data_IF_305669985255
#
_entry.id   IF_305669985255
#
_cell.length_a   1.000
_cell.length_b   1.000
_cell.length_c   1.000
_cell.angle_alpha   90.00
_cell.angle_beta   90.00
_cell.angle_gamma   90.00
#
_symmetry.space_group_name_H-M   'P 1'
#
loop_
_entity.id
_entity.type
_entity.pdbx_description
1 polymer ?
#
# COMPACT_ATOMS: atom_id res chain seq x y z
N UNK A 1 -20.80 -0.22 -8.13
CA UNK A 1 -22.17 -0.70 -8.58
C UNK A 1 -22.96 -1.93 -8.48
N UNK A 2 -21.93 -3.35 -9.05
CA UNK A 2 -22.94 -4.06 -7.88
C UNK A 2 -23.38 -4.18 -6.59
N UNK A 3 -22.91 -3.60 -5.81
CA UNK A 3 -23.67 -2.95 -4.35
C UNK A 3 -24.74 -2.51 -4.15
N UNK A 4 -24.91 -1.39 -5.61
CA UNK A 4 -25.70 -0.73 -5.31
C UNK A 4 -27.11 -0.96 -6.47
N UNK A 5 -26.79 -1.69 -7.65
CA UNK A 5 -27.85 -2.22 -8.64
C UNK A 5 -27.28 -3.53 -8.60
N UNK A 6 -28.32 -4.24 -9.17
CA UNK A 6 -28.60 -5.26 -9.06
C UNK A 6 -27.45 -6.48 -10.20
N UNK A 7 -26.44 -7.11 -10.18
CA UNK A 7 -25.74 -8.18 -11.44
C UNK A 7 -26.61 -8.54 -12.08
N UNK A 8 -28.07 -8.33 -12.32
CA UNK A 8 -28.35 -8.30 -13.99
C UNK A 8 -28.31 -6.94 -14.28
N UNK A 9 -28.33 -5.95 -13.87
CA UNK A 9 -28.66 -4.74 -14.42
C UNK A 9 -27.30 -4.02 -14.78
N UNK A 10 -26.10 -4.74 -13.95
CA UNK A 10 -24.69 -4.40 -14.03
C UNK A 10 -24.20 -4.83 -15.55
N UNK A 11 -24.45 -6.03 -15.60
CA UNK A 11 -24.17 -7.02 -16.66
C UNK A 11 -25.08 -6.69 -17.92
N UNK A 12 -26.51 -5.92 -17.74
CA UNK A 12 -26.88 -6.25 -19.31
C UNK A 12 -26.36 -5.04 -20.15
N UNK A 13 -26.35 -6.09 -21.54
CA UNK A 13 -25.71 -5.55 -22.77
C UNK A 13 -26.35 -3.64 -23.22
N UNK A 14 -25.97 -3.25 -23.26
CA UNK A 14 -26.18 -1.55 -23.14
C UNK A 14 -26.15 -0.44 -22.57
N UNK A 15 -26.10 -1.63 -21.06
CA UNK A 15 -26.25 -0.45 -20.15
C UNK A 15 -24.91 0.58 -19.94
N UNK A 16 -24.88 1.63 -19.48
CA UNK A 16 -24.33 2.75 -18.98
C UNK A 16 -24.66 3.28 -18.05
N UNK A 17 -23.42 3.95 -16.97
CA UNK A 17 -23.25 4.37 -15.95
C UNK A 17 -22.79 5.98 -15.76
N UNK A 18 -23.09 6.38 -14.58
CA UNK A 18 -22.98 7.66 -14.36
C UNK A 18 -22.57 7.99 -12.78
N UNK A 19 -22.04 8.99 -12.68
CA UNK A 19 -22.01 9.39 -11.02
C UNK A 19 -22.01 11.02 -10.86
N UNK A 20 -22.67 11.30 -10.05
CA UNK A 20 -22.62 13.06 -10.07
C UNK A 20 -22.15 12.92 -7.87
N UNK A 21 -20.68 13.49 -8.04
CA UNK A 21 -20.28 13.92 -6.53
C UNK A 21 -21.28 15.29 -6.09
N UNK A 22 -21.62 15.61 -5.35
CA UNK A 22 -21.77 17.23 -4.41
C UNK A 22 -21.13 16.90 -3.45
N UNK A 23 -20.06 18.27 -3.03
CA UNK A 23 -19.44 18.39 -1.92
C UNK A 23 -19.25 20.06 -1.78
N UNK A 24 -19.37 19.69 -0.18
CA UNK A 24 -19.48 20.80 0.52
C UNK A 24 -18.67 21.14 1.41
N UNK A 25 -17.35 21.39 0.80
CA UNK A 25 -16.21 21.66 1.59
C UNK A 25 -16.50 22.45 3.08
N UNK A 26 -15.54 21.91 3.99
CA UNK A 26 -15.13 22.29 5.29
C UNK A 26 -13.82 22.44 5.03
N UNK A 27 -13.10 21.67 6.20
CA UNK A 27 -11.60 22.21 5.95
C UNK A 27 -10.92 21.15 5.53
N UNK A 28 -9.65 21.48 4.95
CA UNK A 28 -8.42 20.62 4.12
C UNK A 28 -7.48 20.87 5.68
N UNK A 29 -7.29 19.62 5.57
CA UNK A 29 -5.79 18.55 5.81
C UNK A 29 -5.35 18.42 5.19
N UNK A 30 -3.47 18.61 5.43
CA UNK A 30 -2.18 18.70 4.61
C UNK A 30 -1.22 18.27 5.57
N UNK A 31 -0.57 16.93 5.62
CA UNK A 31 0.39 16.54 6.51
C UNK A 31 1.78 17.04 5.09
N UNK A 32 2.60 17.61 6.26
CA UNK A 32 4.16 18.05 5.92
C UNK A 32 5.07 17.03 5.23
N UNK A 33 4.78 16.84 4.19
CA UNK A 33 5.44 15.82 3.00
C UNK A 33 6.67 15.89 2.41
N UNK A 34 7.70 16.42 3.42
CA UNK A 34 8.96 16.27 2.99
C UNK A 34 10.18 15.12 3.47
N UNK A 35 11.24 15.37 2.92
CA UNK A 35 11.84 13.41 2.99
C UNK A 35 12.54 13.49 4.52
N UNK A 36 12.94 14.99 5.13
CA UNK A 36 13.19 14.76 6.34
C UNK A 36 12.18 14.29 7.75
N UNK A 37 10.75 14.89 7.39
CA UNK A 37 9.44 14.44 8.15
C UNK A 37 9.23 12.91 7.68
N UNK A 38 9.47 12.28 6.64
CA UNK A 38 9.01 10.41 6.28
C UNK A 38 10.09 9.83 7.44
N UNK A 39 11.72 10.83 7.23
CA UNK A 39 12.62 9.98 7.97
C UNK A 39 12.47 10.04 9.52
N UNK A 40 11.74 11.32 10.28
CA UNK A 40 11.35 11.22 11.73
C UNK A 40 10.14 10.33 11.77
N UNK A 41 9.15 10.48 11.07
CA UNK A 41 8.08 9.21 10.89
C UNK A 41 8.79 7.71 11.13
N UNK A 42 9.37 7.47 10.09
CA UNK A 42 9.76 5.91 9.74
C UNK A 42 10.54 5.50 11.77
N UNK A 43 11.42 6.80 11.99
CA UNK A 43 11.96 6.18 13.37
C UNK A 43 11.21 6.47 14.56
N UNK A 44 10.25 7.48 14.54
CA UNK A 44 9.69 8.05 15.76
C UNK A 44 8.61 7.78 16.13
N UNK A 45 7.72 7.74 14.65
CA UNK A 45 5.66 8.19 15.51
C UNK A 45 4.80 6.88 14.67
N UNK A 46 5.39 6.17 14.10
CA UNK A 46 4.96 4.72 13.50
C UNK A 46 4.16 4.48 14.79
N UNK A 47 2.69 3.97 14.44
CA UNK A 47 1.95 3.59 15.89
C UNK A 47 2.14 2.43 16.09
N UNK A 48 2.34 1.82 17.15
CA UNK A 48 2.73 0.83 17.92
C UNK A 48 1.90 -0.92 17.49
N UNK A 49 0.63 -0.58 17.47
CA UNK A 49 -0.22 -1.37 16.69
C UNK A 49 0.35 -1.95 14.81
N UNK A 50 0.49 -0.88 14.65
CA UNK A 50 1.07 -0.31 12.48
C UNK A 50 2.40 -1.37 12.97
N UNK A 51 3.72 -1.25 13.79
CA UNK A 51 4.91 -1.72 13.85
C UNK A 51 4.57 -3.25 14.13
N UNK A 52 3.48 -3.71 15.13
CA UNK A 52 3.10 -4.95 15.35
C UNK A 52 2.69 -5.67 14.43
N UNK A 53 1.82 -5.07 13.33
CA UNK A 53 1.21 -5.49 12.20
C UNK A 53 2.27 -5.98 10.95
N UNK A 54 2.85 -4.60 10.83
CA UNK A 54 3.93 -5.49 9.92
C UNK A 54 5.03 -6.45 10.03
N UNK A 55 5.72 -6.68 11.15
CA UNK A 55 6.57 -7.33 11.00
C UNK A 55 5.90 -8.67 11.32
N UNK A 56 4.53 -9.24 11.85
CA UNK A 56 3.90 -9.94 12.68
C UNK A 56 2.87 -10.64 11.93
N UNK A 57 2.38 -10.23 10.67
CA UNK A 57 1.56 -10.53 9.38
C UNK A 57 2.50 -11.18 7.97
N UNK A 58 2.21 -12.16 7.46
CA UNK A 58 2.09 -11.86 5.99
C UNK A 58 1.98 -10.71 5.20
N UNK A 59 2.75 -10.67 4.18
CA UNK A 59 2.31 -9.23 3.34
C UNK A 59 1.49 -8.56 2.95
N UNK A 60 0.90 -10.16 2.22
CA UNK A 60 -0.52 -9.91 1.97
C UNK A 60 -1.74 -9.60 2.72
N UNK A 61 -1.60 -10.05 4.22
CA UNK A 61 -2.59 -10.30 4.88
C UNK A 61 -2.27 -8.53 5.94
N UNK A 62 -1.17 -8.18 5.79
CA UNK A 62 -0.99 -7.02 6.25
C UNK A 62 -1.25 -6.02 5.43
N UNK A 63 -1.21 -6.13 4.01
CA UNK A 63 -2.08 -5.32 2.70
C UNK A 63 -3.52 -5.40 2.99
N UNK A 64 -4.02 -6.22 2.95
CA UNK A 64 -5.51 -6.25 3.30
C UNK A 64 -5.81 -5.68 4.33
N UNK A 65 -5.38 -5.31 5.02
CA UNK A 65 -6.25 -4.87 6.40
C UNK A 65 -5.79 -3.36 6.40
N UNK A 66 -4.64 -2.97 5.95
CA UNK A 66 -3.80 -1.45 5.76
C UNK A 66 -3.73 -0.58 4.83
N UNK A 67 -4.35 -1.37 3.26
CA UNK A 67 -4.33 -1.00 2.05
C UNK A 67 -2.09 -0.54 1.83
N UNK A 68 -2.12 0.32 0.71
CA UNK A 68 -0.74 0.78 0.42
C UNK A 68 -0.29 2.27 0.51
N UNK A 69 -1.48 3.00 0.89
CA UNK A 69 -1.53 4.29 1.07
C UNK A 69 -1.54 4.79 2.57
N UNK A 70 -0.96 6.35 2.34
CA UNK A 70 -1.51 7.17 3.96
C UNK A 70 -2.13 8.15 3.48
N UNK A 71 -3.11 8.74 4.16
CA UNK A 71 -3.77 10.04 3.50
C UNK A 71 -2.94 11.16 4.25
N UNK A 72 -2.19 11.73 3.37
CA UNK A 72 -1.62 13.05 3.38
C UNK A 72 -2.36 14.56 3.00
N UNK A 73 -3.33 14.75 2.26
CA UNK A 73 -4.16 15.48 2.14
C UNK A 73 -5.73 15.15 1.79
N UNK A 74 -6.41 15.87 2.16
CA UNK A 74 -7.68 15.51 2.27
C UNK A 74 -8.87 16.17 3.02
N UNK A 75 -9.75 16.54 2.95
CA UNK A 75 -10.89 16.90 2.85
C UNK A 75 -12.04 16.76 3.82
N UNK A 76 -12.48 17.06 4.23
CA UNK A 76 -13.96 17.00 5.42
C UNK A 76 -14.90 18.32 4.70
N UNK A 77 -15.84 17.58 5.42
CA UNK A 77 -17.12 18.24 5.16
C UNK A 77 -18.54 17.57 5.25
N UNK A 78 -19.40 17.76 3.99
CA UNK A 78 -20.43 16.80 3.04
C UNK A 78 -20.18 16.26 1.79
N UNK A 79 -20.48 15.28 1.67
CA UNK A 79 -20.69 14.79 0.27
C UNK A 79 -21.97 13.96 0.29
N UNK A 80 -22.76 14.27 -1.25
CA UNK A 80 -23.40 13.45 -1.49
C UNK A 80 -23.36 12.76 -2.91
N UNK A 81 -23.33 11.88 -2.67
CA UNK A 81 -23.28 10.94 -4.61
C UNK A 81 -24.38 10.45 -4.70
N UNK A 82 -24.67 9.93 -5.98
CA UNK A 82 -25.56 9.57 -6.73
C UNK A 82 -25.05 9.41 -7.98
N UNK A 83 -25.51 7.62 -7.97
CA UNK A 83 -25.59 6.78 -8.84
C UNK A 83 -26.38 6.78 -9.95
N UNK A 84 -26.02 6.36 -11.18
CA UNK A 84 -27.15 6.19 -12.16
C UNK A 84 -26.85 5.47 -12.92
N UNK A 85 -28.13 4.89 -13.55
CA UNK A 85 -27.94 3.67 -14.94
C UNK A 85 -29.31 4.14 -15.46
N UNK A 86 -29.04 3.74 -16.91
CA UNK A 86 -29.16 3.92 -18.10
C UNK A 86 -29.33 2.97 -18.89
N UNK A 87 -30.51 2.60 -20.12
CA UNK A 87 -30.07 1.63 -21.35
C UNK A 87 -29.70 2.94 -22.44
N UNK A 88 -29.05 2.83 -23.49
CA UNK A 88 -28.61 3.40 -24.29
C UNK A 88 -28.79 2.75 -25.38
N UNK A 89 -29.99 2.55 -26.35
CA UNK A 89 -30.42 1.64 -27.63
C UNK A 89 -29.63 1.73 -28.73
N UNK A 90 -29.27 3.06 -28.79
CA UNK A 90 -28.38 3.47 -30.35
C UNK A 90 -26.54 3.00 -30.44
N UNK A 91 -26.32 2.50 -31.55
CA UNK A 91 -25.10 2.08 -30.94
C UNK A 91 -24.58 3.38 -31.75
N UNK A 92 -23.60 4.03 -30.66
CA UNK A 92 -23.09 5.36 -30.97
C UNK A 92 -21.59 5.16 -30.40
N UNK A 93 -20.49 6.20 -30.58
CA UNK A 93 -19.40 6.70 -29.96
C UNK A 93 -19.65 6.37 -27.97
N UNK A 94 -18.72 6.26 -27.55
CA UNK A 94 -18.61 6.12 -25.84
C UNK A 94 -18.75 7.99 -25.49
N UNK A 95 -18.29 8.94 -26.01
CA UNK A 95 -17.82 10.05 -25.71
C UNK A 95 -19.42 10.67 -26.26
N UNK A 96 -20.44 10.32 -26.92
CA UNK A 96 -22.04 10.63 -27.55
C UNK A 96 -22.39 9.86 -26.09
N UNK A 97 -22.36 9.30 -25.47
CA UNK A 97 -23.25 8.26 -24.85
C UNK A 97 -22.99 9.06 -23.43
N UNK A 98 -21.53 9.05 -22.94
CA UNK A 98 -21.32 10.06 -21.92
C UNK A 98 -21.92 11.59 -22.10
N UNK A 99 -21.92 12.13 -23.51
CA UNK A 99 -22.41 13.67 -23.02
C UNK A 99 -24.18 13.35 -22.70
N UNK A 100 -24.60 12.44 -23.56
CA UNK A 100 -25.91 12.55 -23.22
C UNK A 100 -25.99 12.03 -21.75
N UNK A 101 -25.35 10.92 -21.02
CA UNK A 101 -25.60 10.82 -19.34
C UNK A 101 -25.17 12.41 -18.64
N UNK A 102 -24.17 13.13 -18.65
CA UNK A 102 -23.98 13.91 -18.26
C UNK A 102 -25.31 15.08 -18.15
N UNK A 103 -25.71 15.39 -19.42
CA UNK A 103 -26.77 16.28 -19.62
C UNK A 103 -28.12 15.59 -18.79
N UNK A 104 -28.48 14.10 -18.71
CA UNK A 104 -29.39 13.59 -18.00
C UNK A 104 -29.01 13.91 -16.85
N UNK A 105 -27.91 13.43 -16.09
CA UNK A 105 -27.53 13.96 -14.72
C UNK A 105 -28.09 15.70 -14.33
N UNK A 106 -27.03 16.15 -15.39
CA UNK A 106 -27.79 17.82 -14.65
C UNK A 106 -29.30 18.09 -15.03
N UNK A 107 -29.83 17.36 -15.90
CA UNK A 107 -31.30 17.35 -15.48
C UNK A 107 -31.88 16.77 -14.39
N UNK A 108 -31.30 15.78 -13.34
CA UNK A 108 -32.15 14.98 -12.52
C UNK A 108 -31.65 16.03 -11.05
N UNK A 109 -30.96 16.87 -10.83
CA UNK A 109 -30.60 17.05 -9.70
C UNK A 109 -30.94 19.12 -9.99
N UNK A 110 -30.64 19.46 -8.34
CA UNK A 110 -31.05 21.24 -8.66
C UNK A 110 -30.16 21.28 -7.34
N UNK A 111 -29.66 22.09 -7.17
CA UNK A 111 -28.27 22.72 -6.14
C UNK A 111 -28.16 24.52 -6.13
N UNK A 112 -28.78 24.87 -5.11
CA UNK A 112 -28.54 26.47 -4.97
C UNK A 112 -28.10 27.06 -3.50
N UNK A 113 -26.43 27.13 -3.11
CA UNK A 113 -26.13 27.09 -2.05
C UNK A 113 -26.11 28.69 -1.74
N UNK A 114 -26.31 28.99 -0.33
CA UNK A 114 -25.89 30.59 -0.54
C UNK A 114 -25.61 30.39 0.85
N UNK A 115 -25.43 31.94 1.35
CA UNK A 115 -25.47 31.72 3.19
C UNK A 115 -26.75 32.80 3.08
N UNK A 116 -26.91 32.44 4.53
CA UNK A 116 -27.90 33.41 5.47
C UNK A 116 -27.82 34.47 5.77
N UNK A 117 -28.42 35.46 7.04
CA UNK A 117 -28.26 36.56 6.75
C UNK A 117 -26.75 36.49 8.30
N UNK A 118 -26.75 35.13 8.55
CA UNK A 118 -25.98 34.94 10.06
C UNK A 118 -24.53 33.95 9.44
N UNK A 119 -24.59 34.20 7.87
CA UNK A 119 -23.23 33.75 7.71
C UNK A 119 -23.10 31.37 7.18
N UNK A 120 -24.34 31.46 7.77
CA UNK A 120 -24.30 30.32 7.85
C UNK A 120 -24.87 29.31 6.10
N UNK A 121 -24.45 28.13 5.93
CA UNK A 121 -24.82 27.51 4.63
C UNK A 121 -26.28 27.41 4.97
N UNK A 122 -27.01 27.85 3.73
CA UNK A 122 -28.11 27.81 3.59
C UNK A 122 -28.57 27.48 1.62
N UNK A 123 -29.89 26.82 1.07
CA UNK A 123 -30.40 26.79 0.22
C UNK A 123 -31.17 26.07 -0.17
N UNK A 124 -31.32 25.22 -1.32
CA UNK A 124 -32.07 24.35 -1.84
C UNK A 124 -30.82 23.30 -2.43
N UNK A 125 -31.14 21.75 -1.98
CA UNK A 125 -30.89 21.08 -2.34
C UNK A 125 -31.37 19.54 -2.71
N UNK A 126 -31.62 19.06 -3.98
CA UNK A 126 -32.49 18.31 -4.07
C UNK A 126 -31.96 17.31 -5.20
N UNK A 127 -32.07 15.68 -5.28
CA UNK A 127 -32.45 14.74 -6.81
C UNK A 127 -34.31 15.03 -7.36
N UNK A 128 -34.58 14.61 -8.41
CA UNK A 128 -35.15 14.32 -9.37
C UNK A 128 -35.62 15.57 -10.75
N UNK A 129 -36.66 15.02 -11.38
CA UNK A 129 -37.43 15.66 -12.47
C UNK A 129 -37.23 17.35 -12.56
N UNK A 130 -37.80 17.79 -11.28
CA UNK A 130 -38.23 19.31 -10.91
C UNK A 130 -37.37 20.05 -9.90
N UNK A 131 -35.86 19.17 -10.30
CA UNK A 131 -34.95 20.16 -9.41
C UNK A 131 -34.24 21.20 -10.34
N UNK A 132 -34.23 20.90 -11.56
CA UNK A 132 -33.67 22.56 -12.46
C UNK A 132 -34.84 22.20 -14.25
N UNK A 133 -34.99 23.72 -13.88
CA UNK A 133 -37.01 24.11 -15.15
C UNK A 133 -36.07 24.06 -16.32
N UNK A 134 -34.19 23.91 -17.10
CA UNK A 134 -34.56 24.33 -18.41
C UNK A 134 -33.44 22.74 -19.19
N UNK A 135 -33.49 21.60 -18.46
CA UNK A 135 -32.87 20.77 -19.24
C UNK A 135 -33.41 19.47 -19.07
N UNK A 136 -33.78 18.95 -20.33
CA UNK A 136 -34.47 17.50 -20.61
C UNK A 136 -33.57 16.34 -20.87
N UNK A 137 -33.97 15.19 -19.93
CA UNK A 137 -33.44 13.34 -19.65
C UNK A 137 -33.04 13.68 -20.90
N UNK A 138 -31.89 12.91 -21.73
CA UNK A 138 -31.73 12.73 -23.29
C UNK A 138 -33.26 11.48 -23.57
N UNK A 139 -33.33 11.70 -24.35
CA UNK A 139 -35.01 10.74 -24.98
C UNK A 139 -34.15 9.82 -25.22
N UNK A 140 -32.45 9.57 -25.65
CA UNK A 140 -31.75 8.09 -26.09
C UNK A 140 -31.88 7.43 -24.75
N UNK A 141 -31.87 7.87 -23.52
CA UNK A 141 -31.42 7.38 -22.48
C UNK A 141 -32.82 6.46 -21.77
N UNK A 142 -33.02 5.24 -21.86
CA UNK A 142 -34.20 4.74 -21.33
C UNK A 142 -33.99 3.95 -19.69
N UNK A 143 -34.86 3.48 -19.19
CA UNK A 143 -34.89 2.78 -17.50
C UNK A 143 -33.62 4.17 -16.75
N UNK A 144 -33.64 5.26 -16.82
CA UNK A 144 -32.73 5.69 -16.38
C UNK A 144 -32.90 6.08 -14.96
N UNK A 145 -32.26 5.33 -13.70
CA UNK A 145 -32.25 5.12 -12.65
C UNK A 145 -31.23 5.56 -11.89
N UNK A 146 -31.73 5.66 -10.38
CA UNK A 146 -30.36 6.48 -9.43
C UNK A 146 -31.06 5.99 -8.04
N UNK A 147 -29.22 6.09 -7.33
CA UNK A 147 -29.49 6.10 -6.44
C UNK A 147 -28.64 6.62 -5.35
N UNK A 148 -28.77 7.69 -4.17
CA UNK A 148 -27.93 8.20 -3.19
C UNK A 148 -27.65 7.75 -1.96
N UNK A 149 -26.45 8.69 -1.58
CA UNK A 149 -26.03 8.55 -0.52
C UNK A 149 -25.63 9.73 -0.11
N UNK A 150 -25.55 10.03 1.22
CA UNK A 150 -25.07 11.36 1.69
C UNK A 150 -23.75 10.97 2.95
N UNK A 151 -22.53 11.56 3.12
CA UNK A 151 -21.74 11.15 4.03
C UNK A 151 -21.54 12.85 4.95
N UNK A 152 -21.45 12.56 5.50
CA UNK A 152 -21.24 14.37 6.66
C UNK A 152 -22.89 14.31 6.82
N UNK A 153 -22.86 15.62 7.77
CA UNK A 153 -24.27 15.92 8.11
C UNK A 153 -25.12 14.71 8.93
N UNK A 154 -26.03 15.53 8.78
CA UNK A 154 -27.65 14.42 9.51
C UNK A 154 -27.91 13.57 8.98
N UNK A 155 -27.43 12.38 9.54
CA UNK A 155 -27.56 10.91 8.96
C UNK A 155 -28.79 10.60 7.91
N UNK A 156 -29.48 11.56 6.81
CA UNK A 156 -30.60 11.57 5.89
C UNK A 156 -30.51 9.95 5.40
N UNK A 157 -28.85 9.86 4.39
CA UNK A 157 -28.75 8.30 3.86
C UNK A 157 -27.59 8.06 3.98
N UNK A 158 -27.44 7.46 5.07
CA UNK A 158 -26.04 6.66 5.22
C UNK A 158 -25.48 5.68 4.59
N UNK A 159 -26.59 5.33 3.92
CA UNK A 159 -25.86 4.02 2.46
C UNK A 159 -27.15 4.47 1.39
N UNK A 160 -26.47 4.45 -0.22
CA UNK A 160 -27.26 4.02 -0.71
C UNK A 160 -28.70 3.82 -0.47
N UNK A 161 -29.59 4.45 -1.42
CA UNK A 161 -31.08 4.45 -1.36
C UNK A 161 -31.10 3.35 -2.08
N UNK A 162 -32.49 2.73 -2.37
CA UNK A 162 -33.01 1.52 -2.98
C UNK A 162 -32.97 2.58 -4.32
N UNK A 163 -32.74 1.86 -5.66
CA UNK A 163 -32.57 2.64 -7.15
C UNK A 163 -33.97 2.95 -7.67
N UNK A 164 -34.13 3.84 -8.09
CA UNK A 164 -35.86 4.18 -8.57
C UNK A 164 -35.21 5.04 -9.79
N UNK A 165 -35.85 4.87 -11.04
CA UNK A 165 -36.42 5.73 -12.08
C UNK A 165 -36.82 7.44 -11.78
N UNK A 166 -35.92 8.07 -12.36
CA UNK A 166 -35.90 9.45 -11.99
C UNK A 166 -36.98 10.04 -11.88
N UNK A 167 -37.59 9.88 -12.93
CA UNK A 167 -39.02 10.42 -12.59
C UNK A 167 -39.88 10.17 -11.41
N UNK A 168 -39.75 9.23 -10.56
CA UNK A 168 -40.67 8.80 -9.58
C UNK A 168 -39.31 9.11 -8.26
N UNK A 169 -38.21 9.81 -8.78
CA UNK A 169 -37.66 10.81 -7.13
C UNK A 169 -37.92 12.00 -7.09
N UNK A 170 -38.02 12.25 -6.05
CA UNK A 170 -38.49 13.63 -4.88
C UNK A 170 -37.78 13.59 -3.95
N UNK A 171 -36.01 14.02 -3.97
CA UNK A 171 -35.80 13.57 -2.65
C UNK A 171 -34.91 15.44 -1.89
N UNK A 172 -35.27 15.89 -1.19
CA UNK A 172 -34.94 17.24 -0.55
C UNK A 172 -34.00 17.42 0.45
N UNK A 173 -32.65 17.57 -0.04
CA UNK A 173 -31.50 17.06 1.43
C UNK A 173 -30.99 18.79 1.49
N UNK A 174 -31.82 20.06 1.51
CA UNK A 174 -31.58 21.16 2.23
C UNK A 174 -31.66 21.07 4.01
N UNK A 175 -32.47 20.32 4.31
CA UNK A 175 -31.89 20.25 5.60
C UNK A 175 -30.41 19.25 5.84
N UNK A 176 -30.00 18.69 4.77
CA UNK A 176 -28.79 17.64 5.20
C UNK A 176 -27.76 18.87 4.73
N UNK A 177 -28.23 19.49 3.82
CA UNK A 177 -26.60 20.89 3.36
C UNK A 177 -27.08 21.57 4.70
N UNK A 178 -28.04 22.25 5.44
CA UNK A 178 -28.10 22.84 6.51
C UNK A 178 -26.87 22.51 7.68
N UNK A 179 -27.52 21.25 7.86
CA UNK A 179 -26.80 20.34 9.34
C UNK A 179 -25.29 20.39 9.32
N UNK A 180 -24.77 20.98 7.68
CA UNK A 180 -23.03 20.61 8.18
C UNK A 180 -22.64 21.87 8.60
N UNK A 181 -23.57 23.18 8.81
CA UNK A 181 -23.31 23.94 10.04
C UNK A 181 -22.21 23.98 11.01
N UNK A 182 -22.80 22.90 11.39
CA UNK A 182 -22.30 21.62 12.58
C UNK A 182 -21.12 21.16 12.47
N UNK A 183 -19.83 21.52 12.42
CA UNK A 183 -18.51 21.23 11.97
C UNK A 183 -18.45 19.67 12.72
N UNK A 184 -18.88 18.94 14.11
CA UNK A 184 -18.73 17.63 14.04
C UNK A 184 -19.51 16.80 13.52
N UNK A 185 -20.60 17.36 12.69
CA UNK A 185 -21.30 16.62 11.31
C UNK A 185 -20.30 15.98 10.31
N UNK A 186 -19.32 16.92 9.91
CA UNK A 186 -18.08 16.55 8.99
C UNK A 186 -17.75 15.12 8.64
N UNK A 187 -17.51 14.60 7.71
CA UNK A 187 -16.50 13.36 7.38
C UNK A 187 -15.23 13.96 6.42
N UNK A 188 -14.90 12.99 6.29
CA UNK A 188 -13.68 12.61 5.53
C UNK A 188 -14.15 12.88 3.80
N UNK A 189 -14.56 13.92 2.70
CA UNK A 189 -14.88 13.51 1.68
C UNK A 189 -14.59 13.72 0.58
N UNK A 190 -13.12 13.59 0.72
CA UNK A 190 -12.45 14.00 -0.54
C UNK A 190 -10.53 13.72 -0.50
N UNK A 191 -9.82 13.39 -1.34
CA UNK A 191 -8.58 13.28 -1.24
C UNK A 191 -7.88 14.36 -2.44
N UNK A 192 -7.25 15.56 -2.07
CA UNK A 192 -7.09 16.03 -3.03
C UNK A 192 -5.41 15.74 -4.21
N UNK A 193 -5.45 16.23 -4.97
CA UNK A 193 -4.42 15.42 -5.96
C UNK A 193 -2.85 15.63 -5.10
N UNK A 194 -1.77 14.17 -5.35
CA UNK A 194 -0.83 14.03 -4.17
C UNK A 194 -1.51 13.38 -2.76
N UNK A 195 -2.44 13.96 -2.37
CA UNK A 195 -3.33 13.25 -0.55
C UNK A 195 -3.13 12.31 -0.57
N UNK A 196 -2.66 11.37 -1.61
CA UNK A 196 -1.85 9.72 -0.97
C UNK A 196 -0.56 9.77 -0.92
N UNK A 197 0.33 9.31 -0.27
CA UNK A 197 1.54 9.10 -0.01
C UNK A 197 1.68 7.20 -0.05
N UNK A 198 2.68 6.85 -0.71
CA UNK A 198 2.72 5.04 -0.49
C UNK A 198 3.51 4.97 1.23
N UNK A 199 2.81 3.57 1.62
CA UNK A 199 3.28 3.66 2.93
C UNK A 199 4.78 2.90 3.49
N UNK A 200 5.19 2.25 1.86
CA UNK A 200 6.67 2.46 2.01
C UNK A 200 7.61 3.65 1.85
N UNK A 201 7.17 4.68 2.17
CA UNK A 201 8.04 6.47 1.85
C UNK A 201 8.39 6.54 3.96
N UNK A 202 7.59 5.58 4.37
CA UNK A 202 7.36 5.80 5.73
C UNK A 202 7.73 4.71 6.89
N UNK A 203 8.27 3.83 6.37
CA UNK A 203 8.94 2.45 6.62
C UNK A 203 10.40 2.30 6.58
N UNK A 204 11.49 2.25 6.87
CA UNK A 204 12.85 1.97 6.69
C UNK A 204 13.18 0.15 6.08
N UNK A 205 13.03 -0.65 5.94
CA UNK A 205 13.15 -1.73 5.99
C UNK A 205 12.86 -2.24 4.56
N UNK A 206 13.87 -2.30 3.74
CA UNK A 206 13.73 -2.50 2.35
C UNK A 206 13.03 -3.23 1.50
N UNK A 207 13.25 -4.64 2.24
CA UNK A 207 12.64 -6.16 2.18
C UNK A 207 10.87 -5.37 2.07
N UNK A 208 10.37 -4.96 3.32
CA UNK A 208 8.90 -4.42 3.32
C UNK A 208 9.06 -3.49 2.07
N UNK A 209 9.49 -2.75 2.26
CA UNK A 209 9.20 -1.65 0.94
C UNK A 209 8.83 -2.67 -0.45
N UNK A 210 10.05 -2.99 -0.61
CA UNK A 210 9.48 -3.79 -2.57
C UNK A 210 8.79 -5.08 -1.96
N UNK A 211 8.13 -5.49 -0.75
CA UNK A 211 7.17 -6.81 -0.49
C UNK A 211 6.27 -5.77 -1.02
N UNK A 212 5.53 -4.40 -0.52
CA UNK A 212 4.49 -3.98 -0.53
C UNK A 212 4.42 -3.52 -2.00
N UNK A 213 5.09 -3.17 -3.17
CA UNK A 213 5.14 -2.46 -4.10
C UNK A 213 5.28 -3.92 -5.17
N UNK A 214 5.76 -4.67 -4.75
CA UNK A 214 5.45 -6.28 -5.48
C UNK A 214 3.99 -6.80 -5.81
N UNK A 215 3.33 -6.38 -4.07
CA UNK A 215 2.15 -7.12 -3.58
C UNK A 215 1.17 -6.17 -4.20
N UNK A 216 1.00 -4.86 -4.76
CA UNK A 216 0.50 -3.96 -5.08
C UNK A 216 0.21 -4.30 -6.35
N UNK A 217 1.32 -4.59 -6.79
CA UNK A 217 1.24 -4.52 -8.24
C UNK A 217 1.31 -6.18 -8.84
N UNK A 218 0.76 -6.74 -8.18
CA UNK A 218 0.06 -8.43 -8.37
C UNK A 218 1.23 -9.33 -8.63
N UNK A 219 2.40 -9.07 -8.45
CA UNK A 219 3.54 -9.55 -8.86
C UNK A 219 3.84 -10.74 -7.57
N UNK A 220 3.39 -10.51 -6.50
CA UNK A 220 3.45 -11.11 -5.10
C UNK A 220 2.74 -11.46 -4.16
N UNK A 221 2.38 -12.37 -3.56
CA UNK A 221 1.34 -12.64 -2.66
C UNK A 221 1.43 -13.97 -1.57
N UNK A 222 2.38 -13.14 -0.67
CA UNK A 222 2.96 -14.08 0.54
C UNK A 222 1.97 -13.67 1.52
N UNK A 223 0.99 -14.70 1.71
CA UNK A 223 0.19 -14.96 2.72
C UNK A 223 0.29 -15.97 4.05
N UNK A 224 1.58 -16.53 4.30
CA UNK A 224 2.33 -17.57 5.58
C UNK A 224 3.42 -17.00 5.10
N UNK A 225 3.85 -17.41 6.52
CA UNK A 225 5.58 -16.87 7.23
C UNK A 225 5.92 -18.45 7.02
N UNK A 226 7.40 -18.68 6.09
CA UNK A 226 8.31 -19.91 6.30
C UNK A 226 9.36 -19.66 7.17
N UNK A 227 9.72 -21.04 7.17
CA UNK A 227 11.07 -21.33 8.58
C UNK A 227 12.20 -20.27 7.70
N UNK A 228 12.91 -20.01 7.81
CA UNK A 228 13.54 -18.88 7.62
C UNK A 228 15.35 -19.68 7.74
N UNK A 229 15.75 -19.53 6.36
CA UNK A 229 17.26 -20.17 5.99
C UNK A 229 18.82 -19.37 4.86
N UNK A 230 19.50 -20.50 4.98
CA UNK A 230 20.59 -19.96 4.29
C UNK A 230 20.75 -20.95 3.22
N UNK A 231 20.62 -20.32 2.02
CA UNK A 231 20.36 -21.09 0.63
C UNK A 231 21.82 -20.62 0.27
N UNK A 232 22.52 -21.05 -0.22
CA UNK A 232 23.74 -20.98 -1.43
C UNK A 232 23.45 -21.92 -2.76
N UNK A 233 23.16 -20.69 -3.50
CA UNK A 233 22.76 -20.91 -5.19
C UNK A 233 24.01 -20.66 -6.18
N UNK A 234 23.74 -21.03 -7.84
CA UNK A 234 24.39 -20.78 -8.45
C UNK A 234 23.99 -20.55 -9.52
N UNK A 235 24.08 -18.46 -9.74
CA UNK A 235 23.96 -17.76 -10.31
C UNK A 235 24.76 -17.71 -11.65
N UNK A 236 23.34 -17.95 -12.47
CA UNK A 236 24.04 -17.63 -13.72
C UNK A 236 24.69 -16.24 -14.38
N UNK A 237 25.70 -15.98 -14.96
CA UNK A 237 26.10 -14.79 -15.36
C UNK A 237 25.94 -14.57 -16.79
N UNK A 238 26.63 -15.85 -17.50
CA UNK A 238 26.54 -15.69 -18.94
C UNK A 238 26.00 -17.24 -19.11
N UNK A 239 26.22 -17.75 -20.53
CA UNK A 239 26.08 -19.19 -21.21
C UNK A 239 26.88 -19.83 -20.39
N UNK A 240 28.01 -19.60 -19.90
CA UNK A 240 28.99 -20.40 -19.89
C UNK A 240 29.41 -20.50 -18.00
N UNK A 241 29.32 -19.61 -17.46
CA UNK A 241 29.91 -19.01 -15.91
C UNK A 241 29.06 -18.84 -15.30
N UNK A 242 29.07 -18.95 -13.97
CA UNK A 242 28.48 -18.72 -12.88
C UNK A 242 28.95 -18.34 -11.79
N UNK A 243 28.01 -17.42 -11.08
CA UNK A 243 28.62 -17.09 -9.40
C UNK A 243 28.15 -17.57 -8.22
N UNK A 244 28.74 -17.99 -7.57
CA UNK A 244 27.99 -18.61 -6.34
C UNK A 244 27.30 -17.49 -5.05
N UNK A 245 26.47 -17.43 -4.63
CA UNK A 245 25.56 -16.41 -3.97
C UNK A 245 24.82 -16.94 -2.83
N UNK A 246 25.40 -16.91 -1.42
CA UNK A 246 24.52 -17.15 -0.26
C UNK A 246 23.34 -15.77 -0.36
N UNK A 247 22.20 -16.56 -0.12
CA UNK A 247 21.07 -15.46 0.65
C UNK A 247 20.47 -16.18 2.09
N UNK A 248 20.10 -15.32 2.54
CA UNK A 248 19.45 -15.34 3.93
C UNK A 248 18.07 -15.14 3.29
N UNK A 249 17.22 -16.48 3.29
CA UNK A 249 15.13 -16.49 3.30
C UNK A 249 14.82 -16.19 4.12
N UNK A 250 14.19 -14.99 3.77
CA UNK A 250 13.56 -14.53 5.46
C UNK A 250 12.09 -15.52 5.53
N UNK A 251 11.45 -15.48 6.83
CA UNK A 251 10.35 -15.58 7.06
C UNK A 251 9.14 -15.20 6.55
N UNK A 252 9.37 -14.39 5.80
CA UNK A 252 8.43 -13.30 4.24
C UNK A 252 8.80 -13.94 2.77
N UNK A 253 9.90 -14.54 2.85
CA UNK A 253 10.00 -15.10 1.60
C UNK A 253 11.12 -14.89 0.78
N UNK A 254 11.76 -13.16 1.51
CA UNK A 254 12.49 -12.58 1.00
C UNK A 254 14.15 -13.21 0.66
N UNK A 255 14.56 -13.20 -0.49
CA UNK A 255 16.28 -13.35 -0.38
C UNK A 255 16.83 -12.44 -0.82
N UNK A 256 18.12 -12.68 0.70
CA UNK A 256 18.87 -10.93 1.04
C UNK A 256 20.25 -11.65 0.89
N UNK A 257 20.78 -11.22 -0.34
CA UNK A 257 22.38 -11.41 -1.13
C UNK A 257 23.17 -11.04 -0.10
N UNK A 258 23.73 -11.92 0.90
CA UNK A 258 24.82 -11.19 2.05
C UNK A 258 26.33 -11.90 2.12
N UNK A 259 26.56 -12.88 1.01
CA UNK A 259 27.73 -13.20 0.51
C UNK A 259 27.77 -13.56 -0.89
N UNK A 260 28.42 -13.23 -1.49
CA UNK A 260 28.92 -14.29 -3.27
C UNK A 260 30.13 -14.20 -3.84
N UNK A 261 31.08 -15.13 -4.59
CA UNK A 261 32.02 -15.39 -5.40
C UNK A 261 32.34 -13.70 -6.02
N UNK A 262 33.71 -13.49 -5.26
CA UNK A 262 34.26 -11.99 -6.16
C UNK A 262 35.18 -12.02 -7.29
N UNK A 263 35.54 -11.20 -8.17
CA UNK A 263 36.46 -11.78 -8.99
C UNK A 263 37.86 -12.59 -8.85
N UNK A 264 38.02 -12.47 -7.57
CA UNK A 264 39.28 -13.12 -6.69
C UNK A 264 38.90 -14.53 -6.82
N UNK A 265 37.63 -15.13 -6.38
CA UNK A 265 37.52 -16.45 -6.07
C UNK A 265 37.47 -17.63 -7.43
N UNK A 266 37.46 -15.92 -8.71
CA UNK A 266 36.96 -16.78 -10.24
C UNK A 266 35.19 -17.36 -10.22
N UNK A 267 34.95 -16.80 -11.63
CA UNK A 267 33.46 -17.27 -11.63
C UNK A 267 34.07 -18.67 -12.15
N UNK A 268 32.73 -19.92 -12.02
CA UNK A 268 32.76 -20.77 -12.08
C UNK A 268 32.09 -21.03 -13.31
N UNK A 269 32.14 -22.66 -13.86
CA UNK A 269 31.50 -23.06 -15.03
C UNK A 269 30.21 -23.34 -14.39
N UNK A 270 29.28 -23.34 -15.25
CA UNK A 270 28.03 -24.06 -14.88
C UNK A 270 27.57 -25.69 -14.92
N UNK A 271 28.86 -26.44 -15.29
CA UNK A 271 28.40 -28.00 -14.81
C UNK A 271 29.25 -28.31 -13.79
N UNK A 272 30.72 -27.19 -13.26
CA UNK A 272 31.12 -27.35 -12.13
C UNK A 272 30.79 -27.75 -10.54
N UNK A 273 30.66 -28.64 -10.63
CA UNK A 273 29.99 -28.74 -8.97
C UNK A 273 30.49 -28.85 -7.91
N UNK A 274 31.89 -29.58 -8.39
CA UNK A 274 32.59 -29.46 -7.26
C UNK A 274 32.96 -28.28 -6.95
N UNK A 275 33.92 -27.97 -7.44
CA UNK A 275 34.10 -26.43 -7.29
C UNK A 275 33.07 -25.59 -6.74
N UNK A 276 31.80 -25.45 -6.94
CA UNK A 276 30.13 -24.90 -6.63
C UNK A 276 30.49 -25.77 -4.85
N UNK A 277 30.71 -26.57 -4.67
CA UNK A 277 30.53 -27.46 -3.61
C UNK A 277 31.96 -26.65 -2.06
N UNK A 278 33.00 -26.74 -3.48
CA UNK A 278 33.93 -26.21 -2.20
C UNK A 278 33.96 -24.79 -1.50
N UNK A 279 33.20 -23.73 -2.97
CA UNK A 279 32.60 -22.58 -2.38
C UNK A 279 31.90 -22.54 -1.16
N UNK A 280 30.48 -23.01 -1.51
CA UNK A 280 29.39 -23.45 -0.35
C UNK A 280 30.24 -23.57 0.47
N UNK A 281 31.10 -24.92 0.68
CA UNK A 281 32.03 -24.92 2.19
C UNK A 281 32.25 -23.93 2.94
N UNK A 282 32.72 -23.28 2.08
CA UNK A 282 33.65 -22.08 2.75
C UNK A 282 32.63 -21.08 2.88
N UNK A 283 31.91 -20.57 2.42
CA UNK A 283 30.85 -19.77 2.89
C UNK A 283 29.98 -20.55 4.12
N UNK A 284 29.43 -21.57 4.29
CA UNK A 284 28.67 -22.33 5.60
C UNK A 284 29.65 -22.20 6.76
N UNK A 285 31.46 -22.28 6.47
CA UNK A 285 32.23 -21.95 7.59
C UNK A 285 31.98 -20.92 8.29
N UNK A 286 31.94 -19.87 7.36
CA UNK A 286 32.05 -18.70 7.82
C UNK A 286 31.04 -17.90 8.61
N UNK A 287 29.38 -18.80 8.35
CA UNK A 287 28.71 -17.92 8.68
C UNK A 287 27.86 -18.97 9.80
N UNK A 288 28.27 -20.38 9.80
CA UNK A 288 28.06 -21.27 10.62
C UNK A 288 28.05 -20.68 12.19
N UNK A 289 28.91 -19.81 12.24
CA UNK A 289 29.17 -19.67 13.99
C UNK A 289 28.04 -18.64 14.23
N UNK A 290 27.31 -17.47 13.63
CA UNK A 290 26.46 -16.48 14.09
C UNK A 290 25.43 -17.24 13.49
N UNK A 291 24.58 -18.05 12.80
CA UNK A 291 23.28 -18.44 12.29
C UNK A 291 23.36 -20.17 12.40
N UNK A 292 22.71 -20.75 13.53
CA UNK A 292 22.10 -21.87 13.71
C UNK A 292 20.56 -22.49 12.76
N UNK A 293 20.24 -21.76 12.22
CA UNK A 293 19.40 -22.09 11.13
C UNK A 293 19.76 -22.79 9.86
N UNK A 294 18.74 -23.80 9.32
CA UNK A 294 19.49 -24.89 8.19
C UNK A 294 20.12 -23.64 7.22
N UNK A 295 21.26 -24.12 7.20
CA UNK A 295 22.57 -23.66 5.68
C UNK A 295 22.26 -25.21 4.59
N UNK A 296 21.88 -24.78 3.38
CA UNK A 296 21.94 -25.52 1.98
C UNK A 296 22.45 -24.90 0.94
N UNK A 297 22.93 -26.06 0.20
CA UNK A 297 23.74 -25.83 -0.80
C UNK A 297 23.36 -26.28 -2.12
N UNK A 298 22.63 -25.44 -3.12
CA UNK A 298 21.81 -26.33 -4.13
C UNK A 298 22.85 -25.68 -4.91
N UNK A 299 23.21 -27.42 -5.90
CA UNK A 299 24.31 -26.83 -7.20
C UNK A 299 22.95 -26.30 -8.54
N UNK A 300 22.18 -26.40 -9.00
CA UNK A 300 21.47 -26.12 -9.94
C UNK A 300 21.31 -25.07 -9.76
N UNK A 301 21.09 -24.26 -11.22
CA UNK A 301 21.45 -23.01 -11.66
C UNK A 301 20.06 -22.61 -11.46
N UNK A 302 20.02 -21.05 -10.50
CA UNK A 302 18.94 -20.13 -9.80
C UNK A 302 19.04 -18.85 -11.14
N UNK A 303 17.74 -18.87 -11.98
CA UNK A 303 17.67 -17.91 -12.48
C UNK A 303 17.02 -16.59 -11.50
N UNK A 304 17.71 -15.43 -11.04
CA UNK A 304 16.76 -14.40 -10.93
C UNK A 304 16.37 -13.32 -11.71
N UNK A 305 14.87 -13.63 -12.02
CA UNK A 305 14.39 -13.19 -12.91
C UNK A 305 12.82 -13.20 -12.98
N UNK A 306 11.87 -14.04 -12.04
CA UNK A 306 10.69 -13.62 -11.83
C UNK A 306 10.39 -12.27 -10.72
N UNK A 307 9.53 -11.28 -11.61
CA UNK A 307 8.68 -10.71 -10.93
C UNK A 307 8.14 -10.80 -9.34
N UNK A 308 8.53 -12.08 -8.94
CA UNK A 308 7.64 -12.55 -7.96
C UNK A 308 8.20 -12.84 -6.43
N UNK A 309 9.81 -12.35 -6.73
CA UNK A 309 10.24 -12.65 -4.89
C UNK A 309 11.23 -10.77 -4.55
N UNK A 310 11.30 -10.79 -3.54
CA UNK A 310 11.89 -9.87 -3.01
C UNK A 310 13.80 -10.27 -3.30
N UNK A 311 14.21 -9.56 -4.01
CA UNK A 311 15.69 -9.55 -3.71
C UNK A 311 16.71 -8.50 -3.47
N UNK A 312 17.17 -8.35 -2.39
CA UNK A 312 17.95 -6.97 -1.54
C UNK A 312 19.63 -7.66 -1.96
N UNK A 313 20.31 -6.70 -2.79
CA UNK A 313 21.64 -6.72 -2.29
C UNK A 313 22.05 -6.33 -0.70
N UNK A 314 22.76 -7.78 -0.02
CA UNK A 314 23.10 -6.88 1.25
C UNK A 314 24.75 -7.53 1.73
N UNK A 315 24.91 -7.29 0.72
CA UNK A 315 26.80 -7.47 0.16
C UNK A 315 28.01 -6.81 1.08
N UNK A 316 28.81 -7.32 1.60
CA UNK A 316 29.62 -7.16 2.55
C UNK A 316 29.27 -6.77 3.92
N UNK A 317 28.34 -7.61 4.88
CA UNK A 317 28.26 -7.84 5.51
C UNK A 317 29.21 -8.42 6.49
N UNK A 318 29.55 -8.39 8.02
CA UNK A 318 30.26 -8.84 8.81
C UNK A 318 30.04 -8.79 9.86
N UNK A 319 29.24 -9.83 10.52
CA UNK A 319 28.73 -10.20 11.71
C UNK A 319 29.48 -9.88 13.25
N UNK A 320 30.65 -10.00 12.93
CA UNK A 320 31.91 -9.62 13.92
C UNK A 320 31.85 -8.56 14.40
N UNK A 321 31.62 -7.54 13.43
CA UNK A 321 31.53 -5.86 13.57
C UNK A 321 30.52 -5.35 13.90
N UNK A 322 29.33 -6.06 13.82
CA UNK A 322 28.08 -5.60 13.78
C UNK A 322 27.97 -4.72 15.89
N UNK A 323 27.36 -4.06 15.58
CA UNK A 323 26.84 -3.02 16.77
C UNK A 323 25.05 -3.37 17.39
N UNK A 324 24.85 -2.84 18.73
CA UNK A 324 23.11 -3.38 18.69
C UNK A 324 22.84 -2.11 18.69
N UNK A 325 21.43 -1.27 18.54
CA UNK A 325 21.00 -0.30 19.02
C UNK A 325 19.61 -0.44 19.22
N UNK A 326 18.83 -0.56 20.43
CA UNK A 326 17.38 -0.59 20.71
C UNK A 326 16.45 0.44 20.48
N UNK A 327 15.80 1.00 19.81
CA UNK A 327 15.04 2.76 19.67
C UNK A 327 14.10 2.25 20.68
N UNK A 328 13.93 3.54 21.59
CA UNK A 328 12.91 3.48 22.78
C UNK A 328 11.99 3.88 22.40
N UNK A 329 11.44 4.58 20.73
CA UNK A 329 10.20 4.67 20.37
C UNK A 329 9.59 3.18 20.06
N UNK A 330 9.85 2.94 18.76
CA UNK A 330 9.45 1.33 18.40
C UNK A 330 9.68 0.25 19.13
N UNK A 331 10.43 0.11 20.27
CA UNK A 331 11.43 -1.23 20.85
C UNK A 331 12.17 -1.67 19.59
N UNK A 332 12.32 -1.67 18.34
CA UNK A 332 12.75 -2.40 17.31
C UNK A 332 14.52 -1.91 17.66
N UNK A 333 15.03 -3.68 17.64
CA UNK A 333 16.20 -3.83 18.06
C UNK A 333 17.11 -4.04 16.68
N UNK A 334 17.80 -2.95 16.13
CA UNK A 334 19.26 -2.71 14.75
C UNK A 334 19.89 -3.30 15.36
N UNK A 335 20.04 -4.69 14.65
CA UNK A 335 21.79 -5.09 14.44
C UNK A 335 22.27 -4.42 13.26
N UNK A 336 23.35 -3.14 13.38
CA UNK A 336 24.04 -2.55 12.09
C UNK A 336 25.29 -2.37 12.26
N UNK A 337 26.11 -1.76 10.89
CA UNK A 337 27.59 -1.61 10.59
C UNK A 337 27.76 -0.80 9.90
N UNK A 338 28.41 -0.04 10.09
CA UNK A 338 29.10 0.91 9.29
C UNK A 338 30.24 0.90 8.68
N UNK A 339 30.39 0.47 7.76
CA UNK A 339 31.95 0.50 6.64
C UNK A 339 32.31 1.75 5.46
N UNK A 340 33.45 1.42 5.44
CA UNK A 340 33.89 2.38 4.52
C UNK A 340 32.84 3.07 3.63
N UNK A 341 32.36 2.09 2.98
CA UNK A 341 31.16 2.24 1.56
C UNK A 341 29.82 2.01 1.67
N UNK A 342 29.48 1.34 2.89
CA UNK A 342 27.88 0.78 3.34
C UNK A 342 27.36 0.40 4.30
N UNK A 343 26.52 1.16 4.81
CA UNK A 343 25.57 0.96 6.28
C UNK A 343 24.32 0.09 5.81
N UNK A 344 24.42 -1.18 6.54
CA UNK A 344 23.52 -2.67 6.79
C UNK A 344 23.03 -2.61 7.88
N UNK A 345 22.04 -2.59 8.04
CA UNK A 345 21.19 -3.49 9.15
C UNK A 345 20.13 -4.28 9.25
N UNK A 346 20.10 -4.96 10.57
CA UNK A 346 18.94 -5.86 10.00
C UNK A 346 18.21 -5.35 11.37
N UNK A 347 16.80 -5.64 11.30
CA UNK A 347 15.56 -5.23 12.36
C UNK A 347 14.88 -5.94 13.11
N UNK A 348 14.62 -6.07 14.53
CA UNK A 348 13.96 -6.91 15.08
C UNK A 348 13.15 -6.62 15.91
N UNK A 349 11.98 -6.60 15.67
CA UNK A 349 10.70 -6.25 16.54
C UNK A 349 10.53 -6.99 17.47
N UNK A 350 10.29 -8.33 17.42
CA UNK A 350 10.25 -9.16 18.78
C UNK A 350 11.43 -10.48 19.36
N UNK A 351 11.10 -10.45 20.30
CA UNK A 351 12.49 -11.49 21.13
C UNK A 351 12.45 -12.96 19.89
N UNK A 352 11.53 -13.21 19.95
CA UNK A 352 10.79 -14.77 19.45
C UNK A 352 11.88 -15.12 17.86
N UNK A 353 12.25 -13.67 17.00
CA UNK A 353 12.51 -14.01 16.20
C UNK A 353 14.43 -13.77 16.38
N UNK A 354 14.85 -14.42 17.10
CA UNK A 354 16.16 -14.46 17.45
C UNK A 354 16.06 -15.91 17.56
N UNK A 355 15.43 -16.62 17.97
CA UNK A 355 15.05 -18.13 18.10
C UNK A 355 14.94 -18.49 16.51
N UNK A 356 14.12 -17.74 15.93
CA UNK A 356 13.33 -18.49 14.18
C UNK A 356 14.40 -18.30 13.33
N UNK A 357 15.71 -17.34 13.62
CA UNK A 357 16.12 -17.29 12.76
C UNK A 357 17.91 -17.56 13.35
N UNK A 358 17.85 -18.43 14.47
CA UNK A 358 18.47 -19.33 15.16
C UNK A 358 20.26 -17.94 15.21
N UNK A 359 19.87 -16.64 16.15
CA UNK A 359 21.06 -15.62 16.08
C UNK A 359 21.16 -15.39 17.74
N UNK A 360 20.09 -15.59 18.37
CA UNK A 360 20.24 -15.54 19.86
C UNK A 360 21.71 -15.49 20.05
N UNK A 361 22.43 -16.47 19.94
CA UNK A 361 23.74 -16.36 20.61
C UNK A 361 24.44 -15.46 20.51
N UNK A 362 24.87 -15.13 19.25
CA UNK A 362 25.29 -13.89 18.20
C UNK A 362 24.88 -12.63 18.32
N UNK A 363 23.32 -12.45 19.03
CA UNK A 363 22.75 -11.17 19.06
C UNK A 363 22.91 -10.66 20.61
N UNK A 364 23.24 -11.41 21.22
CA UNK A 364 23.55 -11.59 22.95
C UNK A 364 25.19 -11.02 22.96
N UNK A 365 26.35 -11.61 22.11
CA UNK A 365 27.56 -11.08 22.18
C UNK A 365 27.83 -9.67 21.51
N UNK A 366 26.51 -9.46 20.89
CA UNK A 366 26.74 -8.18 20.10
C UNK A 366 26.73 -7.26 20.79
N UNK A 367 28.20 -6.13 21.03
CA UNK A 367 28.01 -4.92 21.76
C UNK A 367 26.95 -3.68 21.28
N UNK A 368 26.66 -2.80 22.69
CA UNK A 368 25.53 -1.97 22.14
C UNK A 368 26.28 -0.68 21.71
N UNK A 369 25.89 0.13 21.19
CA UNK A 369 26.04 1.16 20.99
C UNK A 369 24.83 2.25 20.67
N UNK A 370 24.71 3.38 20.93
CA UNK A 370 23.76 4.12 21.22
C UNK A 370 23.63 5.17 19.72
N UNK A 371 23.22 5.14 18.93
CA UNK A 371 22.94 6.12 17.43
C UNK A 371 21.97 7.10 18.02
N UNK A 372 21.97 8.39 17.05
CA UNK A 372 20.70 8.78 16.75
C UNK A 372 19.96 7.93 16.14
N UNK A 373 18.77 7.81 16.27
CA UNK A 373 17.97 6.82 15.22
C UNK A 373 17.52 7.59 13.99
N UNK A 374 17.67 9.10 13.45
CA UNK A 374 18.07 9.82 12.31
C UNK A 374 18.85 9.14 10.86
N UNK A 375 19.73 8.51 11.66
CA UNK A 375 20.96 7.91 11.04
C UNK A 375 20.50 6.75 10.25
N UNK A 376 19.21 5.71 10.97
CA UNK A 376 19.02 4.77 10.47
C UNK A 376 18.50 4.96 8.97
N UNK A 377 17.70 6.09 8.57
CA UNK A 377 17.39 6.54 7.58
C UNK A 377 18.34 6.39 6.12
N UNK A 378 20.14 6.33 6.22
CA UNK A 378 21.06 6.04 5.58
C UNK A 378 21.31 4.35 5.89
N UNK A 379 20.93 4.18 6.14
CA UNK A 379 21.29 2.04 6.28
C UNK A 379 20.22 1.22 5.46
N UNK A 380 20.83 0.60 4.90
CA UNK A 380 19.59 -0.79 4.10
C UNK A 380 19.54 -1.36 5.56
N UNK A 381 17.74 -1.58 5.47
CA UNK A 381 17.79 -1.91 6.68
C UNK A 381 16.56 -3.57 6.16
N UNK A 382 16.87 -4.54 7.07
CA UNK A 382 16.23 -6.13 6.71
C UNK A 382 15.76 -5.96 7.76
N UNK A 383 14.18 -6.20 7.80
CA UNK A 383 13.24 -6.59 8.51
C UNK A 383 12.95 -8.14 8.76
N UNK A 384 13.39 -8.91 9.48
CA UNK A 384 13.78 -10.10 9.95
C UNK A 384 12.34 -10.81 10.58
#
# INVERSE_FOLDING_TARGET
MDEVFSSIVVNENKRIFGELSVKIKGVSYSFLNTTNVKGQIATKYLDKTFLNQIYNNPMGEFADTYGYFILTDFLTGGKTDAVYSGVYEKSTSDATKETDMDNSINASYGFKAGKDAEGKISGDFGFGKKSNGSTSISKEISDFAMSVKTVGGSKTFGNFTVPKKVEDVDINLSSWMASLNDLSTHKLIGINDNGLSPITDYILEENFKQGLQKHHLGQMDVRMFQEPKIEIRKIRINNQLASVCMYLVTRFGDLIMFESTTPNDGYIQIGDNQRFMEIANRFKGNKGDYYKMKITANPAEFYLGSSKTVNVQFLGLKEGEMKKFTDPNSKITYLFQSGDNKKLAYAIHDDYVLDTYGIRVWFNSIPIENIDPRTLTQYTIIGL
#
